data_IF_669822726864
#
_entry.id   IF_669822726864
#
_cell.length_a   1.000
_cell.length_b   1.000
_cell.length_c   1.000
_cell.angle_alpha   90.00
_cell.angle_beta   90.00
_cell.angle_gamma   90.00
#
_symmetry.space_group_name_H-M   'P 1'
#
loop_
_entity.id
_entity.type
_entity.pdbx_description
1 polymer ?
#
# COMPACT_ATOMS: atom_id res chain seq x y z
N UNK A 1 -2.88 -2.81 -6.31
CA UNK A 1 -4.17 -3.81 -7.07
C UNK A 1 -4.67 -4.56 -6.04
N UNK A 2 -5.73 -4.26 -5.86
CA UNK A 2 -6.76 -4.81 -4.55
C UNK A 2 -7.37 -6.81 -5.42
N UNK A 3 -6.64 -7.54 -4.78
CA UNK A 3 -7.47 -8.98 -5.52
C UNK A 3 -7.99 -9.44 -4.46
N UNK A 4 -8.15 -8.97 -2.92
CA UNK A 4 -8.59 -9.51 -2.18
C UNK A 4 -7.71 -10.65 -1.62
N UNK A 5 -6.25 -11.04 -1.80
CA UNK A 5 -5.42 -11.77 -1.35
C UNK A 5 -4.51 -11.78 0.08
N UNK A 6 -5.18 -10.21 0.74
CA UNK A 6 -4.69 -9.60 1.72
C UNK A 6 -5.01 -10.83 3.16
N UNK A 7 -6.49 -10.91 2.39
CA UNK A 7 -7.16 -12.31 3.63
C UNK A 7 -6.56 -13.76 3.89
N UNK A 8 -5.66 -13.91 2.61
CA UNK A 8 -4.92 -15.24 2.99
C UNK A 8 -3.94 -15.15 3.85
N UNK A 9 -3.08 -13.71 4.31
CA UNK A 9 -2.61 -13.67 5.07
C UNK A 9 -3.10 -14.28 6.43
N UNK A 10 -1.82 -15.20 6.98
CA UNK A 10 -0.49 -15.13 7.16
C UNK A 10 -0.22 -16.49 6.72
N UNK A 11 -1.50 -17.45 5.91
CA UNK A 11 -0.69 -18.64 6.30
C UNK A 11 -0.41 -19.20 4.68
N UNK A 12 0.73 -19.74 4.81
CA UNK A 12 1.64 -19.63 3.44
C UNK A 12 0.94 -20.52 2.34
N UNK A 13 0.12 -21.30 2.90
CA UNK A 13 -0.09 -22.56 1.48
C UNK A 13 -1.33 -22.04 1.21
N UNK A 14 -2.02 -20.43 1.88
CA UNK A 14 -3.00 -19.64 1.53
C UNK A 14 -2.64 -18.88 0.30
N UNK A 15 -1.38 -17.88 0.94
CA UNK A 15 -1.20 -16.95 0.12
C UNK A 15 -0.39 -17.38 -1.20
N UNK A 16 0.23 -18.77 -1.16
CA UNK A 16 1.25 -19.21 -2.43
C UNK A 16 -0.03 -19.75 -2.96
N UNK A 17 -0.81 -20.13 -2.35
CA UNK A 17 -1.87 -20.91 -3.00
C UNK A 17 -1.35 -22.70 -3.87
N UNK A 18 -0.43 -23.22 -2.60
CA UNK A 18 0.18 -24.26 -3.29
C UNK A 18 -0.11 -25.61 -1.81
N UNK A 19 0.49 -26.45 -2.29
CA UNK A 19 0.76 -27.51 -1.09
C UNK A 19 1.53 -27.54 -0.88
N UNK A 20 2.87 -26.97 -1.84
CA UNK A 20 4.44 -26.87 -1.05
C UNK A 20 4.91 -25.45 -1.21
N UNK A 21 5.04 -24.88 -0.09
CA UNK A 21 5.12 -23.16 -0.35
C UNK A 21 6.36 -23.47 0.14
N UNK A 22 7.33 -24.18 0.12
CA UNK A 22 8.97 -24.26 0.03
C UNK A 22 9.58 -24.24 -1.74
N UNK A 23 8.15 -24.45 -2.69
CA UNK A 23 8.92 -24.73 -3.88
C UNK A 23 8.03 -23.65 -5.07
N UNK A 24 8.95 -22.89 -5.19
CA UNK A 24 8.53 -21.10 -5.73
C UNK A 24 7.82 -21.69 -7.48
N UNK A 25 7.94 -23.08 -7.79
CA UNK A 25 7.34 -23.48 -9.24
C UNK A 25 5.63 -24.24 -8.52
N UNK A 26 5.29 -24.21 -7.78
CA UNK A 26 3.92 -24.28 -7.14
C UNK A 26 3.22 -23.19 -7.03
N UNK A 27 3.80 -22.23 -6.95
CA UNK A 27 2.89 -20.46 -6.42
C UNK A 27 1.70 -20.51 -7.75
N UNK A 28 0.94 -20.18 -6.89
CA UNK A 28 -0.24 -19.57 -8.16
C UNK A 28 -1.21 -18.33 -7.25
N UNK A 29 -0.45 -17.29 -7.18
CA UNK A 29 -1.21 -15.83 -7.43
C UNK A 29 -1.49 -14.60 -8.20
N UNK A 30 -2.84 -14.26 -8.32
CA UNK A 30 -2.74 -13.37 -9.46
C UNK A 30 -1.89 -12.11 -9.14
N UNK A 31 -1.49 -11.40 -10.15
CA UNK A 31 -0.42 -10.19 -10.49
C UNK A 31 -0.23 -9.27 -11.31
N UNK A 32 0.17 -8.26 -11.64
CA UNK A 32 0.16 -7.56 -12.87
C UNK A 32 0.78 -8.14 -14.04
N UNK A 33 -0.11 -7.86 -14.98
CA UNK A 33 0.58 -8.06 -16.29
C UNK A 33 1.10 -6.53 -16.83
N UNK A 34 2.27 -7.33 -17.67
CA UNK A 34 3.49 -6.48 -18.06
C UNK A 34 3.28 -5.94 -19.13
N UNK A 35 2.12 -5.65 -19.82
CA UNK A 35 1.58 -4.62 -20.73
C UNK A 35 0.49 -3.33 -19.69
N UNK A 36 -0.05 -3.85 -18.79
CA UNK A 36 -0.55 -3.01 -18.05
C UNK A 36 0.54 -2.14 -17.20
N UNK A 37 1.29 -2.85 -16.87
CA UNK A 37 2.15 -2.19 -15.93
C UNK A 37 3.07 -1.34 -16.84
N UNK A 38 3.51 -1.45 -18.06
CA UNK A 38 3.75 -0.92 -19.18
C UNK A 38 2.91 0.14 -19.69
N UNK A 39 1.62 0.15 -19.94
CA UNK A 39 1.05 1.08 -20.23
C UNK A 39 0.62 2.18 -18.69
N UNK A 40 0.58 2.06 -17.39
CA UNK A 40 0.79 2.49 -16.16
C UNK A 40 1.79 3.34 -16.22
N UNK A 41 3.29 2.93 -16.30
CA UNK A 41 4.36 4.20 -16.73
C UNK A 41 4.54 4.29 -18.13
N UNK A 42 4.20 4.42 -19.11
CA UNK A 42 4.03 5.38 -20.43
C UNK A 42 2.97 6.06 -20.32
N UNK A 43 1.70 5.85 -19.85
CA UNK A 43 0.95 6.50 -20.21
C UNK A 43 0.37 7.75 -19.04
N UNK A 44 0.61 6.97 -17.67
CA UNK A 44 0.09 7.76 -16.15
C UNK A 44 1.50 8.08 -15.75
N UNK A 45 2.83 8.01 -16.42
CA UNK A 45 4.26 8.33 -15.17
C UNK A 45 4.18 7.83 -13.46
N UNK A 46 3.18 6.85 -13.31
CA UNK A 46 2.82 6.37 -12.33
C UNK A 46 4.51 6.61 -11.47
N UNK A 47 4.38 6.32 -10.26
CA UNK A 47 6.14 6.46 -9.52
C UNK A 47 6.28 4.87 -8.56
N UNK A 48 4.89 4.46 -8.02
CA UNK A 48 4.96 3.48 -7.62
C UNK A 48 3.94 2.56 -8.10
N UNK A 49 3.88 1.57 -8.08
CA UNK A 49 3.06 0.37 -8.42
C UNK A 49 2.70 -0.70 -6.84
N UNK A 50 1.11 -1.02 -6.23
CA UNK A 50 0.96 -1.80 -5.15
C UNK A 50 0.45 -2.97 -5.64
N UNK A 51 0.69 -4.55 -5.24
CA UNK A 51 -0.08 -5.53 -5.01
C UNK A 51 -0.28 -5.52 -3.50
N UNK A 52 -1.83 -7.23 -3.23
CA UNK A 52 -1.61 -7.28 -2.35
C UNK A 52 -1.10 -8.89 -1.88
N UNK A 53 -0.69 -9.18 -3.24
CA UNK A 53 -0.05 -10.89 -3.21
C UNK A 53 1.28 -10.39 -3.06
N UNK A 54 2.35 -11.75 -3.03
CA UNK A 54 3.46 -11.55 -2.69
C UNK A 54 4.70 -11.59 -3.56
N UNK A 55 4.35 -10.72 -4.89
CA UNK A 55 4.86 -10.50 -5.85
C UNK A 55 3.88 -9.65 -6.90
N UNK A 56 4.78 -8.45 -7.42
CA UNK A 56 4.48 -7.71 -8.36
C UNK A 56 3.85 -8.49 -9.54
N UNK A 57 4.64 -9.37 -9.87
CA UNK A 57 4.45 -10.43 -10.89
C UNK A 57 3.31 -11.89 -10.37
N UNK A 58 2.37 -12.41 -11.63
CA UNK A 58 2.07 -13.62 -11.43
C UNK A 58 2.70 -15.03 -10.56
N UNK A 59 2.16 -15.75 -9.57
CA UNK A 59 2.95 -16.75 -8.73
C UNK A 59 3.71 -17.87 -9.86
N UNK A 60 3.31 -17.83 -10.63
CA UNK A 60 4.13 -19.22 -12.13
C UNK A 60 5.34 -18.27 -13.05
N UNK A 61 5.26 -16.94 -12.77
CA UNK A 61 6.59 -16.42 -13.43
C UNK A 61 7.83 -16.63 -13.13
N UNK A 62 8.90 -16.97 -13.99
CA UNK A 62 10.09 -17.08 -14.30
C UNK A 62 10.99 -16.48 -14.62
N UNK A 63 10.21 -14.60 -15.02
CA UNK A 63 10.82 -14.17 -16.07
C UNK A 63 10.70 -12.57 -15.19
N UNK A 64 9.88 -12.62 -14.68
CA UNK A 64 9.18 -11.70 -13.47
C UNK A 64 9.45 -9.65 -14.19
N UNK A 65 8.59 -10.34 -15.27
CA UNK A 65 8.45 -8.67 -16.51
C UNK A 65 8.35 -7.71 -15.67
N UNK A 66 7.92 -7.65 -14.99
CA UNK A 66 6.66 -6.51 -14.38
C UNK A 66 8.19 -6.11 -13.45
N UNK A 67 8.38 -6.70 -12.55
CA UNK A 67 9.92 -6.30 -11.70
C UNK A 67 10.99 -5.40 -12.86
N UNK A 68 11.19 -6.50 -13.76
CA UNK A 68 12.29 -5.89 -14.65
C UNK A 68 11.99 -4.54 -15.21
N UNK A 69 10.46 -4.46 -15.73
CA UNK A 69 10.15 -2.92 -16.15
C UNK A 69 10.26 -1.47 -14.83
N UNK A 70 9.60 -2.57 -13.92
CA UNK A 70 9.68 -1.64 -12.95
C UNK A 70 11.16 -0.89 -13.03
N UNK A 71 12.15 -2.00 -12.65
CA UNK A 71 13.69 -1.52 -12.69
C UNK A 71 14.36 -0.74 -13.55
N UNK A 72 13.78 -0.74 -14.80
CA UNK A 72 14.30 -0.49 -15.76
C UNK A 72 13.67 1.08 -16.26
N UNK A 73 12.58 1.42 -15.22
CA UNK A 73 11.83 3.13 -15.40
C UNK A 73 12.12 3.60 -14.36
N UNK A 74 13.12 3.33 -13.26
CA UNK A 74 13.39 3.69 -11.91
C UNK A 74 11.70 3.88 -10.80
N UNK A 75 11.55 2.78 -10.87
CA UNK A 75 9.91 2.89 -10.54
C UNK A 75 9.47 1.93 -9.72
N UNK A 76 9.18 2.49 -8.12
CA UNK A 76 8.97 1.27 -6.83
C UNK A 76 7.75 0.13 -7.11
N UNK A 77 7.96 -1.10 -6.81
CA UNK A 77 6.77 -1.90 -6.12
C UNK A 77 6.54 -1.94 -4.73
N UNK A 78 5.44 -1.96 -4.56
CA UNK A 78 4.84 -2.61 -3.10
C UNK A 78 4.37 -3.89 -3.15
N UNK A 79 4.73 -4.73 -2.24
CA UNK A 79 4.35 -6.43 -2.12
C UNK A 79 3.61 -6.27 -0.98
N UNK A 80 2.57 -7.42 -0.84
CA UNK A 80 1.99 -7.92 0.66
C UNK A 80 0.90 -6.60 1.16
N UNK A 81 0.50 -5.87 0.28
CA UNK A 81 0.24 -4.54 0.74
C UNK A 81 -1.60 -4.74 1.27
N UNK A 82 -1.99 -5.04 2.88
CA UNK A 82 -2.62 -5.09 3.60
C UNK A 82 -4.15 -3.97 3.31
N UNK A 83 -5.23 -3.97 3.38
CA UNK A 83 -6.21 -2.90 3.66
C UNK A 83 -6.57 -2.38 2.65
N UNK A 84 -6.04 -2.56 1.45
CA UNK A 84 -6.76 -1.92 0.12
C UNK A 84 -8.16 -2.03 0.23
N UNK A 85 -9.14 -2.57 0.79
CA UNK A 85 -10.43 -2.67 0.93
C UNK A 85 -11.02 -1.44 1.57
N UNK A 86 -10.01 -0.85 2.12
CA UNK A 86 -10.43 0.33 3.53
C UNK A 86 -9.85 1.78 2.91
N UNK A 87 -9.48 1.88 1.68
CA UNK A 87 -9.09 3.08 1.02
C UNK A 87 -9.69 3.17 -0.72
N UNK A 88 -10.62 4.41 -0.27
CA UNK A 88 -11.14 5.32 -1.55
C UNK A 88 -10.28 4.74 -2.95
N UNK A 89 -11.18 4.59 -4.11
CA UNK A 89 -10.02 4.40 -5.20
C UNK A 89 -9.39 5.59 -5.56
N UNK A 90 -9.56 6.45 -5.00
CA UNK A 90 -8.49 7.43 -5.28
C UNK A 90 -9.00 9.08 -4.43
N UNK A 91 -7.97 10.01 -4.11
CA UNK A 91 -7.60 11.17 -3.12
C UNK A 91 -7.20 10.88 -1.74
N UNK A 92 -7.11 9.55 -1.57
CA UNK A 92 -5.96 9.16 -0.37
C UNK A 92 -4.23 9.14 -0.80
N UNK A 93 -3.70 9.67 -0.15
CA UNK A 93 -2.30 9.62 0.14
C UNK A 93 -1.35 8.55 1.09
N UNK A 94 -1.09 8.21 0.27
CA UNK A 94 -0.47 6.45 0.54
C UNK A 94 1.27 7.34 0.85
N UNK A 95 1.68 6.77 1.64
CA UNK A 95 3.34 6.54 2.30
C UNK A 95 3.89 5.14 2.48
N UNK A 96 4.99 5.16 2.11
CA UNK A 96 5.58 4.19 1.89
C UNK A 96 7.01 4.20 2.85
N UNK A 97 7.32 3.90 3.65
CA UNK A 97 8.51 4.08 4.91
C UNK A 97 9.31 2.83 4.88
N UNK A 98 10.33 2.89 3.65
CA UNK A 98 11.35 1.95 4.10
C UNK A 98 12.58 2.04 4.16
N UNK A 99 13.31 0.67 5.08
CA UNK A 99 13.93 1.17 5.91
C UNK A 99 15.42 1.39 5.44
N UNK A 100 16.34 1.92 5.27
CA UNK A 100 17.38 3.04 4.88
C UNK A 100 18.76 1.86 4.67
N UNK A 101 18.55 1.00 3.69
CA UNK A 101 19.83 -0.13 3.63
C UNK A 101 20.24 0.78 2.59
N UNK A 102 22.01 0.55 3.43
CA UNK A 102 23.46 0.85 2.35
C UNK A 102 22.96 -0.21 1.00
N UNK A 103 23.01 0.31 -0.42
CA UNK A 103 22.75 -0.25 -1.56
C UNK A 103 21.63 -1.26 -1.20
N UNK A 104 20.68 -1.33 -0.68
CA UNK A 104 19.75 -1.92 -0.82
C UNK A 104 19.02 -1.76 -2.18
N UNK A 105 18.66 -2.80 -3.12
CA UNK A 105 17.70 -3.23 -3.45
C UNK A 105 16.08 -2.82 -3.22
N UNK A 106 15.98 -2.85 -1.79
CA UNK A 106 14.40 -3.43 -1.36
C UNK A 106 14.44 -3.34 0.38
N UNK A 107 13.16 -3.62 0.79
CA UNK A 107 13.63 -4.00 2.27
C UNK A 107 11.84 -3.74 2.75
N UNK A 108 11.44 -4.39 3.85
CA UNK A 108 10.19 -4.00 4.75
C UNK A 108 9.99 -2.99 5.34
N UNK A 109 8.84 -2.41 4.47
CA UNK A 109 8.45 -1.15 4.73
C UNK A 109 6.94 -0.86 5.54
N UNK A 110 6.90 0.35 6.29
CA UNK A 110 5.40 0.29 6.81
C UNK A 110 4.76 1.84 6.30
N UNK A 111 3.85 0.31 5.40
CA UNK A 111 2.67 1.51 4.83
C UNK A 111 1.69 1.54 5.27
N UNK A 112 1.24 3.26 5.49
CA UNK A 112 0.08 3.79 5.21
C UNK A 112 -0.54 4.95 4.57
N UNK A 113 -1.89 4.98 5.04
CA UNK A 113 -2.59 5.91 3.96
C UNK A 113 -2.94 7.09 4.93
N UNK A 114 -2.96 8.68 4.65
CA UNK A 114 -4.35 9.13 4.89
C UNK A 114 -5.24 9.45 4.13
N UNK A 115 -6.91 8.71 4.85
CA UNK A 115 -7.78 8.42 4.09
C UNK A 115 -8.54 9.91 3.70
N UNK A 116 -8.55 10.10 2.26
CA UNK A 116 -9.36 11.25 2.34
C UNK A 116 -11.15 10.97 2.23
N UNK A 117 -11.36 10.60 3.42
CA UNK A 117 -13.03 10.68 3.42
C UNK A 117 -13.70 12.11 2.63
N UNK A 118 -13.93 11.50 0.71
CA UNK A 118 -14.36 12.60 -0.17
C UNK A 118 -15.68 13.27 1.37
N UNK A 119 -15.34 14.78 0.72
CA UNK A 119 -16.15 15.67 1.22
C UNK A 119 -18.10 15.56 1.03
N UNK A 120 -18.26 14.17 2.27
CA UNK A 120 -20.02 13.84 1.91
C UNK A 120 -19.79 13.36 3.42
N UNK A 121 -19.95 14.45 4.60
CA UNK A 121 -20.85 14.01 5.78
C UNK A 121 -21.17 15.47 6.17
N UNK A 122 -21.96 16.34 5.47
CA UNK A 122 -22.22 17.45 5.73
C UNK A 122 -24.13 17.32 4.78
N UNK A 123 -24.58 15.75 4.74
CA UNK A 123 -25.76 15.75 4.72
C UNK A 123 -26.65 16.89 5.44
N UNK A 124 -27.28 17.73 5.48
CA UNK A 124 -28.71 18.59 5.51
C UNK A 124 -29.27 17.82 6.73
N UNK A 125 -28.52 18.61 7.93
CA UNK A 125 -29.32 18.79 9.46
C UNK A 125 -28.51 17.85 10.93
N UNK A 126 -27.72 17.57 10.88
CA UNK A 126 -26.88 17.08 12.02
C UNK A 126 -25.21 17.70 11.67
N UNK A 127 -25.37 18.42 13.25
CA UNK A 127 -24.09 18.70 13.99
C UNK A 127 -23.09 18.51 13.59
N UNK A 128 -22.37 18.85 12.65
CA UNK A 128 -20.86 18.95 12.39
C UNK A 128 -20.03 19.60 13.60
N UNK A 129 -19.63 18.39 14.79
CA UNK A 129 -18.66 18.60 15.70
C UNK A 129 -17.82 18.84 14.98
N UNK A 130 -17.14 20.02 15.32
CA UNK A 130 -15.72 20.55 14.86
C UNK A 130 -14.96 20.48 15.98
N UNK A 131 -14.35 19.06 15.93
CA UNK A 131 -13.04 18.75 17.35
C UNK A 131 -12.15 19.28 16.03
N UNK A 132 -11.86 20.59 16.20
CA UNK A 132 -10.76 20.94 16.21
C UNK A 132 -10.33 22.46 16.45
N UNK A 133 -9.25 22.88 16.95
CA UNK A 133 -8.89 23.88 18.05
C UNK A 133 -8.67 23.73 19.33
N UNK A 134 -9.94 22.78 20.38
CA UNK A 134 -10.08 23.03 21.65
C UNK A 134 -8.66 22.02 22.56
N UNK A 135 -7.71 20.94 21.59
CA UNK A 135 -7.19 19.87 22.22
C UNK A 135 -5.64 20.87 22.12
N UNK A 136 -5.16 21.91 21.25
CA UNK A 136 -3.95 22.36 21.21
C UNK A 136 -4.28 23.74 22.38
N UNK A 137 -5.37 23.88 22.70
CA UNK A 137 -5.30 25.13 23.86
C UNK A 137 -5.13 24.46 25.09
N UNK A 138 -5.61 23.39 25.20
CA UNK A 138 -5.59 22.52 26.58
C UNK A 138 -3.91 21.77 26.68
N UNK A 139 -2.93 21.77 25.78
CA UNK A 139 -2.01 21.23 25.77
C UNK A 139 -0.75 22.70 26.48
N UNK A 140 -1.31 23.99 25.45
CA UNK A 140 -0.51 24.87 26.00
C UNK A 140 -0.96 25.70 27.22
N UNK A 141 -1.82 25.43 27.69
CA UNK A 141 -2.02 26.13 28.86
C UNK A 141 -1.89 24.84 29.98
N UNK A 142 -1.45 23.54 29.84
CA UNK A 142 -1.00 22.43 30.57
C UNK A 142 0.51 23.05 30.73
N UNK A 143 1.44 23.52 29.31
CA UNK A 143 2.53 23.64 29.59
C UNK A 143 3.00 24.78 29.89
N UNK A 144 2.42 25.61 30.21
CA UNK A 144 2.39 27.03 30.70
C UNK A 144 2.49 26.87 32.33
N UNK A 145 1.79 25.96 32.54
CA UNK A 145 0.70 25.22 33.90
C UNK A 145 1.95 25.11 34.83
N UNK A 146 3.03 24.49 33.91
CA UNK A 146 3.98 23.53 34.85
C UNK A 146 5.30 23.89 34.82
N UNK A 147 5.40 24.99 34.88
CA UNK A 147 6.73 26.35 35.11
C UNK A 147 6.34 27.20 36.26
N UNK A 148 6.20 26.45 37.84
CA UNK A 148 6.84 27.20 38.57
C UNK A 148 6.89 25.78 39.36
#
# INVERSE_FOLDING_TARGET
MNSGWSDKYPDPNAVFNTTNPSDPNTFHFPAWHEDAASWLINKRNINIIGVDTPSTDYGQSKTFPVHILLGKHNKIGVENVGFLDQIPESGSTVFVAVVKLRDGSGGPARVFAMVDEGKDQCTSGSNCQFYSASLLIAIILFVLTQKY
#
